data_IF_422470696581
#
_entry.id   IF_422470696581
#
_cell.length_a   1.000
_cell.length_b   1.000
_cell.length_c   1.000
_cell.angle_alpha   90.00
_cell.angle_beta   90.00
_cell.angle_gamma   90.00
#
_symmetry.space_group_name_H-M   'P 1'
#
loop_
_entity.id
_entity.type
_entity.pdbx_description
1 polymer ?
#
# COMPACT_ATOMS: atom_id res chain seq x y z
N UNK A 1 -15.88 15.19 4.06
CA UNK A 1 -15.57 13.66 3.94
C UNK A 1 -15.85 13.56 2.70
N UNK A 2 -14.76 13.09 2.13
CA UNK A 2 -14.30 12.31 0.51
C UNK A 2 -15.75 10.95 0.44
N UNK A 3 -17.01 11.02 -0.39
CA UNK A 3 -17.92 10.12 -0.65
C UNK A 3 -16.97 9.04 -1.47
N UNK A 4 -16.42 8.52 -0.94
CA UNK A 4 -15.82 6.94 -1.70
C UNK A 4 -15.71 5.71 -1.19
N UNK A 5 -16.39 4.93 -1.62
CA UNK A 5 -17.04 3.89 -1.14
C UNK A 5 -15.70 2.82 -0.54
N UNK A 6 -16.22 2.28 0.48
CA UNK A 6 -15.40 1.61 1.35
C UNK A 6 -14.73 0.33 0.25
N UNK A 7 -15.27 -0.18 -0.86
CA UNK A 7 -14.83 -1.21 -1.68
C UNK A 7 -13.67 -0.56 -2.53
N UNK A 8 -14.07 0.93 -2.78
CA UNK A 8 -12.73 1.45 -3.82
C UNK A 8 -11.37 1.53 -2.50
N UNK A 9 -11.95 1.97 -0.74
CA UNK A 9 -10.59 2.09 -0.47
C UNK A 9 -10.06 1.27 -0.20
N UNK A 10 -10.73 -0.24 0.27
CA UNK A 10 -9.74 -1.52 0.21
C UNK A 10 -9.17 -2.06 -0.85
N UNK A 11 -9.77 -1.83 -2.02
CA UNK A 11 -9.04 -2.16 -3.36
C UNK A 11 -7.84 -0.94 -3.12
N UNK A 12 -7.54 -0.01 -3.36
CA UNK A 12 -6.85 0.80 -3.29
C UNK A 12 -5.62 0.41 -2.31
N UNK A 13 -5.89 0.17 -1.34
CA UNK A 13 -5.25 -0.04 -0.08
C UNK A 13 -4.64 -1.47 -0.39
N UNK A 14 -5.56 -2.58 -0.71
CA UNK A 14 -4.32 -4.01 -1.65
C UNK A 14 -3.85 -3.81 -2.31
N UNK A 15 -4.34 -3.24 -3.91
CA UNK A 15 -3.93 -2.84 -5.05
C UNK A 15 -2.29 -2.23 -4.56
N UNK A 16 -1.88 -1.51 -3.70
CA UNK A 16 -0.75 -0.75 -3.42
C UNK A 16 0.35 -1.52 -2.09
N UNK A 17 -0.02 -2.37 -1.62
CA UNK A 17 0.58 -3.02 -0.45
C UNK A 17 1.61 -3.65 -0.61
N UNK A 18 1.28 -4.74 -2.52
CA UNK A 18 2.39 -5.47 -2.71
C UNK A 18 3.20 -5.07 -3.47
N UNK A 19 2.87 -4.08 -4.74
CA UNK A 19 3.50 -3.37 -5.73
C UNK A 19 5.09 -2.59 -4.63
N UNK A 20 3.99 -1.70 -3.75
CA UNK A 20 5.13 -1.34 -2.99
C UNK A 20 6.41 -1.60 -2.61
N UNK A 21 5.53 -2.82 -1.56
CA UNK A 21 6.80 -3.77 -0.98
C UNK A 21 7.86 -3.91 -2.37
N UNK A 22 7.33 -4.80 -3.43
CA UNK A 22 8.26 -5.16 -4.10
C UNK A 22 9.66 -4.70 -4.65
N UNK A 23 8.99 -3.10 -4.84
CA UNK A 23 9.89 -2.23 -5.59
C UNK A 23 10.06 -1.39 -4.57
N UNK A 24 10.04 -1.59 -3.19
CA UNK A 24 10.34 -0.77 -1.98
C UNK A 24 12.26 -1.09 -1.60
N UNK A 25 13.89 -0.59 -1.74
CA UNK A 25 14.52 -0.96 -1.13
C UNK A 25 14.71 -1.07 -0.11
N UNK A 26 13.82 -0.87 0.78
CA UNK A 26 13.82 -1.31 2.28
C UNK A 26 12.56 -2.27 2.26
N UNK A 27 12.59 -3.59 2.05
CA UNK A 27 11.73 -4.53 2.32
C UNK A 27 12.55 -6.07 2.41
N UNK A 28 11.59 -6.59 2.76
CA UNK A 28 11.91 -7.90 3.10
C UNK A 28 12.47 -8.86 1.81
N UNK A 29 11.49 -8.10 0.72
CA UNK A 29 11.73 -8.93 -0.80
C UNK A 29 13.42 -8.52 -1.69
N UNK A 30 13.76 -7.07 -0.89
CA UNK A 30 15.72 -6.88 -1.27
C UNK A 30 16.40 -7.56 -0.36
N UNK A 31 15.83 -7.53 0.65
CA UNK A 31 17.07 -8.64 1.71
C UNK A 31 16.93 -9.96 1.24
N UNK A 32 15.72 -11.10 0.73
CA UNK A 32 15.24 -12.21 -0.16
C UNK A 32 16.08 -12.10 -0.98
N UNK A 33 16.57 -11.26 -2.12
CA UNK A 33 16.99 -10.97 -3.68
C UNK A 33 18.39 -11.04 -3.06
N UNK A 34 18.70 -10.40 -1.90
CA UNK A 34 20.28 -10.14 -1.30
C UNK A 34 20.95 -11.51 -0.98
N UNK A 35 19.78 -12.19 -0.48
CA UNK A 35 20.53 -13.71 0.17
C UNK A 35 20.73 -14.91 -1.36
N UNK A 36 19.97 -14.86 -2.40
CA UNK A 36 19.94 -15.67 -3.05
C UNK A 36 21.42 -14.92 -4.51
N UNK A 37 22.32 -14.14 -4.18
CA UNK A 37 23.17 -13.88 -5.21
C UNK A 37 24.25 -14.35 -4.79
N UNK A 38 25.40 -15.32 -5.38
CA UNK A 38 26.48 -15.68 -4.67
C UNK A 38 27.48 -14.77 -4.81
N UNK A 39 28.43 -14.82 -3.76
CA UNK A 39 29.39 -13.92 -2.96
C UNK A 39 30.61 -13.51 -4.72
N UNK A 40 30.80 -14.36 -5.28
CA UNK A 40 31.37 -14.71 -6.31
C UNK A 40 31.49 -13.35 -7.50
N UNK A 41 29.35 -13.45 -7.30
CA UNK A 41 28.94 -12.61 -8.74
C UNK A 41 29.35 -11.21 -9.48
N UNK A 42 30.25 -10.49 -8.36
CA UNK A 42 30.81 -9.36 -8.74
C UNK A 42 29.83 -8.14 -8.24
N UNK A 43 28.63 -8.27 -8.02
CA UNK A 43 27.63 -7.63 -7.88
C UNK A 43 26.94 -7.62 -6.57
N UNK A 44 26.17 -6.92 -5.93
CA UNK A 44 25.54 -7.05 -4.51
C UNK A 44 24.23 -6.94 -4.98
N UNK A 45 23.86 -7.95 -4.20
CA UNK A 45 22.11 -8.17 -4.10
C UNK A 45 21.29 -6.89 -4.48
N UNK A 46 21.61 -5.77 -3.30
CA UNK A 46 21.37 -4.41 -3.63
C UNK A 46 21.01 -3.97 -4.95
N UNK A 47 22.34 -3.86 -5.52
CA UNK A 47 22.45 -3.71 -6.91
C UNK A 47 21.59 -4.30 -7.82
N UNK A 48 21.32 -5.48 -7.86
CA UNK A 48 20.72 -6.29 -8.46
C UNK A 48 18.73 -5.84 -8.35
N UNK A 49 18.71 -6.00 -6.90
CA UNK A 49 17.25 -5.61 -6.84
C UNK A 49 16.92 -4.01 -7.39
N UNK A 50 17.65 -3.01 -7.53
CA UNK A 50 17.55 -1.78 -8.37
C UNK A 50 17.34 -2.14 -9.62
N UNK A 51 17.99 -2.84 -9.85
CA UNK A 51 18.22 -3.09 -11.40
C UNK A 51 16.91 -3.93 -12.21
N UNK A 52 16.09 -4.58 -11.10
CA UNK A 52 14.94 -5.44 -11.56
C UNK A 52 13.95 -4.61 -11.64
N UNK A 53 14.20 -3.61 -10.64
CA UNK A 53 12.44 -2.28 -10.61
C UNK A 53 12.27 -1.99 -11.96
N UNK A 54 13.00 -1.84 -12.96
CA UNK A 54 11.89 -1.37 -13.97
C UNK A 54 12.16 -2.24 -15.28
N UNK A 55 12.14 -3.45 -14.66
CA UNK A 55 11.18 -4.70 -15.58
C UNK A 55 10.52 -5.23 -14.53
N UNK A 56 9.94 -5.18 -13.43
CA UNK A 56 8.59 -5.87 -12.49
C UNK A 56 7.69 -4.93 -13.62
N UNK A 57 7.06 -5.32 -14.27
CA UNK A 57 5.78 -4.77 -15.15
C UNK A 57 4.68 -5.06 -14.31
N UNK A 58 4.58 -5.98 -13.31
CA UNK A 58 3.16 -6.03 -12.37
C UNK A 58 2.93 -4.75 -11.35
N UNK A 59 4.65 -4.41 -10.88
CA UNK A 59 4.19 -3.10 -9.79
C UNK A 59 3.99 -2.28 -10.62
N UNK A 60 4.69 -1.62 -11.45
CA UNK A 60 4.52 -0.50 -12.58
C UNK A 60 3.06 -0.15 -13.12
N UNK A 61 2.78 -1.45 -13.64
CA UNK A 61 1.31 -1.47 -14.36
C UNK A 61 0.18 -1.57 -12.95
N UNK A 62 0.57 -2.30 -12.12
CA UNK A 62 -0.87 -1.62 -10.76
C UNK A 62 -0.76 -0.68 -10.13
N UNK A 63 0.60 -0.14 -9.91
CA UNK A 63 0.84 1.50 -9.24
C UNK A 63 -0.22 2.28 -10.28
N UNK A 64 0.37 2.51 -11.89
CA UNK A 64 -0.09 2.96 -12.98
C UNK A 64 -1.77 3.20 -13.12
N UNK A 65 -2.09 1.84 -12.90
CA UNK A 65 -3.52 1.79 -12.64
C UNK A 65 -4.49 1.89 -11.78
N UNK A 66 -3.60 2.07 -10.19
CA UNK A 66 -4.06 2.97 -9.03
C UNK A 66 -4.28 3.97 -9.32
N UNK A 67 -3.26 4.87 -9.74
CA UNK A 67 -2.97 6.37 -9.89
C UNK A 67 -4.22 6.43 -11.10
N UNK A 68 -4.36 5.85 -12.03
CA UNK A 68 -5.27 6.40 -13.22
C UNK A 68 -6.35 6.25 -12.46
N UNK A 69 -7.28 5.46 -11.86
CA UNK A 69 -8.43 5.17 -11.42
C UNK A 69 -8.49 6.43 -10.02
N UNK A 70 -7.79 6.78 -9.60
CA UNK A 70 -7.83 7.59 -8.41
C UNK A 70 -7.85 8.66 -9.30
N UNK A 71 -6.99 9.42 -10.14
CA UNK A 71 -7.13 10.49 -10.74
C UNK A 71 -7.93 11.15 -11.90
N UNK A 72 -8.77 9.90 -12.51
CA UNK A 72 -9.69 10.20 -13.37
C UNK A 72 -11.05 9.47 -12.76
N UNK A 73 -11.48 9.46 -11.52
CA UNK A 73 -12.47 8.65 -10.98
C UNK A 73 -13.49 7.66 -12.00
N UNK A 74 -12.76 7.21 -12.67
CA UNK A 74 -13.15 6.08 -13.63
C UNK A 74 -13.28 4.85 -12.86
N UNK A 75 -14.70 4.54 -12.85
CA UNK A 75 -14.84 3.39 -11.76
C UNK A 75 -15.60 2.48 -13.05
N UNK A 76 -15.41 0.89 -13.32
CA UNK A 76 -16.23 0.11 -13.82
C UNK A 76 -16.54 -0.96 -13.02
N UNK A 77 -17.17 -1.64 -14.11
CA UNK A 77 -17.46 -3.05 -13.49
C UNK A 77 -18.56 -2.84 -12.00
N UNK A 78 -18.21 -4.13 -11.01
CA UNK A 78 -19.00 -3.61 -9.85
C UNK A 78 -18.42 -2.59 -9.03
N UNK A 79 -17.36 -2.15 -8.91
CA UNK A 79 -16.62 -0.81 -8.71
C UNK A 79 -17.93 0.41 -8.61
N UNK A 80 -17.95 0.34 -10.19
CA UNK A 80 -18.56 1.27 -10.29
C UNK A 80 -19.87 1.46 -9.51
N UNK A 81 -20.98 0.64 -8.84
CA UNK A 81 -22.13 0.35 -8.52
C UNK A 81 -21.89 0.80 -7.18
N UNK A 82 -21.13 0.31 -6.89
CA UNK A 82 -20.74 0.98 -5.19
C UNK A 82 -19.98 2.59 -4.78
N UNK A 83 -19.42 3.03 -6.05
CA UNK A 83 -19.31 4.41 -6.36
C UNK A 83 -20.07 5.37 -6.36
N UNK A 84 -21.42 4.80 -6.75
CA UNK A 84 -22.54 5.31 -7.55
C UNK A 84 -23.28 5.76 -5.97
N UNK A 85 -23.64 4.26 -5.47
CA UNK A 85 -24.40 4.20 -4.15
C UNK A 85 -23.84 5.20 -2.75
N UNK A 86 -22.32 4.96 -2.48
CA UNK A 86 -21.48 5.80 -1.64
C UNK A 86 -22.11 7.27 -2.56
N UNK A 87 -21.94 8.01 -3.40
CA UNK A 87 -22.25 8.71 -3.72
C UNK A 87 -24.05 9.48 -3.35
N UNK A 88 -24.76 8.66 -3.05
CA UNK A 88 -25.83 8.87 -2.39
C UNK A 88 -26.22 8.65 -0.92
N UNK A 89 -24.65 8.27 -0.41
CA UNK A 89 -24.73 8.22 1.18
C UNK A 89 -24.23 6.72 1.46
N UNK A 90 -24.45 5.62 1.07
CA UNK A 90 -24.48 4.20 1.15
C UNK A 90 -22.73 3.90 0.79
N UNK A 91 -22.40 3.80 1.83
CA UNK A 91 -20.53 3.67 1.58
C UNK A 91 -20.83 2.13 1.69
N UNK A 92 -21.37 1.07 1.90
CA UNK A 92 -21.41 -0.15 2.27
C UNK A 92 -22.18 -1.21 0.99
N UNK A 93 -23.19 -0.30 0.21
CA UNK A 93 -23.81 -1.13 -0.77
C UNK A 93 -24.47 -1.84 -0.55
N UNK A 94 -24.24 -2.97 0.42
CA UNK A 94 -25.04 -3.97 0.98
C UNK A 94 -25.07 -4.48 2.87
N UNK A 95 -25.93 -3.47 3.49
CA UNK A 95 -25.94 -4.11 4.89
C UNK A 95 -25.43 -4.39 5.61
N UNK A 96 -24.19 -3.33 5.41
CA UNK A 96 -22.94 -2.54 6.06
C UNK A 96 -23.14 -2.08 7.47
N UNK A 97 -24.47 -1.51 7.78
CA UNK A 97 -25.29 -0.55 8.76
C UNK A 97 -24.54 -1.24 10.36
N UNK A 98 -24.07 -2.88 10.49
CA UNK A 98 -23.67 -3.06 11.78
C UNK A 98 -22.31 -2.75 11.63
N UNK A 99 -21.61 -2.91 10.90
CA UNK A 99 -19.98 -2.48 10.25
C UNK A 99 -19.94 -1.02 10.98
N UNK A 100 -20.74 -0.26 10.68
CA UNK A 100 -20.28 1.52 10.61
C UNK A 100 -20.77 1.72 12.36
N UNK A 101 -22.11 0.95 12.84
CA UNK A 101 -22.07 1.53 14.30
C UNK A 101 -20.81 0.86 15.49
N UNK A 102 -19.98 -0.06 14.91
CA UNK A 102 -19.22 -1.12 15.78
C UNK A 102 -17.68 -0.02 15.24
N UNK A 103 -18.10 0.41 14.03
CA UNK A 103 -16.60 1.63 13.48
C UNK A 103 -16.48 3.17 13.99
N UNK A 104 -17.55 3.35 14.32
CA UNK A 104 -18.21 4.45 15.01
C UNK A 104 -17.73 4.44 16.27
N UNK A 105 -18.27 3.07 17.21
CA UNK A 105 -18.12 3.70 18.67
C UNK A 105 -16.44 3.41 18.98
N UNK A 106 -15.67 2.87 17.75
CA UNK A 106 -14.22 2.72 18.15
C UNK A 106 -13.64 4.21 17.42
N UNK A 107 -14.21 4.88 16.94
CA UNK A 107 -13.17 6.40 16.51
C UNK A 107 -13.06 6.80 17.53
N UNK A 108 -11.84 6.85 17.94
CA UNK A 108 -11.68 8.46 18.89
C UNK A 108 -11.62 9.46 18.24
N UNK A 109 -12.31 10.31 18.62
CA UNK A 109 -12.72 11.38 18.55
C UNK A 109 -11.08 12.68 18.20
N UNK A 110 -9.83 12.12 19.06
CA UNK A 110 -9.22 12.72 19.34
C UNK A 110 -7.77 12.67 18.26
N UNK A 111 -8.20 11.05 17.48
CA UNK A 111 -7.33 10.99 16.57
C UNK A 111 -6.67 11.92 15.71
N UNK A 112 -5.36 11.92 15.66
CA UNK A 112 -4.35 13.04 14.99
C UNK A 112 -3.67 12.04 13.79
N UNK A 113 -3.23 12.96 12.87
CA UNK A 113 -2.56 12.09 11.74
C UNK A 113 -1.44 11.58 12.35
N UNK A 114 -0.93 12.21 13.34
CA UNK A 114 0.51 11.90 13.89
C UNK A 114 0.82 10.81 14.69
N UNK A 115 -0.45 10.19 15.10
CA UNK A 115 -0.88 9.17 15.67
C UNK A 115 -0.75 7.56 14.49
N UNK A 116 -0.82 7.96 13.34
CA UNK A 116 0.01 7.41 12.45
C UNK A 116 0.86 7.10 11.97
N UNK A 117 1.27 8.42 11.43
CA UNK A 117 2.83 9.07 10.94
C UNK A 117 3.82 8.52 11.99
N UNK A 118 3.48 8.62 13.12
CA UNK A 118 4.99 8.79 13.92
C UNK A 118 5.10 7.20 13.69
N UNK A 119 4.37 6.10 14.15
CA UNK A 119 4.91 4.85 14.25
C UNK A 119 5.30 4.18 13.52
N UNK A 120 4.70 4.79 12.25
CA UNK A 120 5.36 4.57 10.62
C UNK A 120 7.04 5.55 10.42
N UNK A 121 7.22 5.79 11.17
CA UNK A 121 8.61 6.65 10.67
C UNK A 121 9.18 6.08 11.75
N UNK A 122 8.94 5.63 12.76
CA UNK A 122 9.71 4.81 13.72
C UNK A 122 10.08 3.85 13.40
N UNK A 123 9.11 3.07 12.69
CA UNK A 123 9.63 1.56 12.12
C UNK A 123 10.68 1.82 11.00
N UNK A 124 10.37 2.80 10.08
CA UNK A 124 11.57 3.02 9.11
C UNK A 124 13.21 3.53 9.59
N UNK A 125 12.92 4.10 10.21
CA UNK A 125 14.05 4.66 11.26
C UNK A 125 14.79 3.77 11.68
N UNK A 126 14.10 2.58 12.45
CA UNK A 126 14.26 1.65 13.43
C UNK A 126 15.63 0.53 12.17
N UNK A 127 14.17 -0.01 11.28
CA UNK A 127 14.75 -0.98 10.06
C UNK A 127 16.18 -0.52 9.44
N UNK A 128 15.80 1.11 9.40
CA UNK A 128 17.30 1.31 8.67
C UNK A 128 18.74 1.88 9.45
N UNK A 129 18.31 1.77 10.39
CA UNK A 129 19.54 1.58 11.68
C UNK A 129 19.61 0.69 11.76
N UNK A 130 18.68 -0.38 12.25
CA UNK A 130 19.54 -2.06 12.14
C UNK A 130 19.63 -2.44 11.09
N UNK A 131 19.44 -2.04 9.81
CA UNK A 131 20.32 -2.69 8.71
C UNK A 131 21.60 -1.86 8.60
N UNK A 132 22.15 -0.50 8.93
CA UNK A 132 23.38 0.24 9.23
C UNK A 132 24.03 -0.45 10.17
N UNK A 133 23.56 -1.27 11.26
CA UNK A 133 24.24 -1.76 12.49
C UNK A 133 24.62 -3.27 11.93
N UNK A 134 23.73 -3.74 11.54
CA UNK A 134 23.99 -5.28 10.49
C UNK A 134 25.22 -5.22 9.54
N UNK A 135 25.46 -4.03 8.94
CA UNK A 135 26.62 -4.22 7.87
C UNK A 135 25.66 -4.38 6.52
N UNK A 136 24.64 -4.52 6.30
CA UNK A 136 23.38 -4.56 5.21
C UNK A 136 24.85 -4.05 4.15
#
# INVERSE_FOLDING_TARGET
>A
RYKVSRAKLAYIIDSTAAPVCIIAPISSWAAAVNSYVPEDAGISGFQLFMNTIPYNLYALLTLTMVIFITVTAFDFGLMKKHERNAAKGDLFTTGGEEFDQVAEDEINPNGKVIDLVLPVAVLIVSAVGAMIYTGF
#
